data_IF_021896483446
#
_entry.id   IF_021896483446
#
_cell.length_a   1.000
_cell.length_b   1.000
_cell.length_c   1.000
_cell.angle_alpha   90.00
_cell.angle_beta   90.00
_cell.angle_gamma   90.00
#
_symmetry.space_group_name_H-M   'P 1'
#
loop_
_entity.id
_entity.type
_entity.pdbx_description
1 polymer ?
#
# COMPACT_ATOMS: atom_id res chain seq x y z
N UNK A 1 66.15 32.28 57.96
CA UNK A 1 65.49 33.48 58.91
C UNK A 1 64.16 34.29 58.95
N UNK A 2 63.64 34.66 59.52
CA UNK A 2 62.01 35.06 60.04
C UNK A 2 61.30 35.12 58.10
N UNK A 3 60.47 34.63 58.13
CA UNK A 3 59.11 35.16 58.79
C UNK A 3 58.41 36.59 59.00
N UNK A 4 56.88 36.52 58.55
CA UNK A 4 56.23 37.34 58.66
C UNK A 4 55.26 38.22 57.56
N UNK A 5 54.19 37.60 57.12
CA UNK A 5 52.74 37.93 57.53
C UNK A 5 51.90 39.12 56.91
N UNK A 6 50.94 39.75 56.89
CA UNK A 6 49.64 39.44 56.73
C UNK A 6 48.49 39.49 56.14
N UNK A 7 47.22 39.21 55.94
CA UNK A 7 46.11 39.63 55.06
C UNK A 7 46.06 39.96 54.26
N UNK A 8 44.70 40.12 53.18
CA UNK A 8 43.34 39.88 53.60
C UNK A 8 42.38 39.69 52.06
N UNK A 9 41.51 39.19 52.09
CA UNK A 9 40.10 39.46 53.01
C UNK A 9 38.45 38.28 51.96
N UNK A 10 37.79 36.85 52.47
CA UNK A 10 37.14 36.66 52.73
C UNK A 10 36.77 36.15 51.26
N UNK A 11 35.86 35.35 50.96
CA UNK A 11 34.55 35.06 51.50
C UNK A 11 33.89 33.92 50.67
N UNK A 12 33.87 32.60 51.57
CA UNK A 12 32.86 31.41 51.47
C UNK A 12 31.54 31.62 50.53
N UNK A 13 31.10 30.75 49.60
CA UNK A 13 29.82 30.04 49.50
C UNK A 13 29.89 29.15 48.68
N UNK A 14 29.12 28.36 48.58
CA UNK A 14 28.40 26.84 48.00
C UNK A 14 27.73 27.17 47.22
N UNK A 15 27.62 26.81 46.25
CA UNK A 15 26.44 27.15 45.28
C UNK A 15 25.94 26.02 44.36
N UNK A 16 25.01 24.84 44.56
CA UNK A 16 24.70 23.94 43.76
C UNK A 16 23.37 24.05 42.79
N UNK A 17 23.08 24.12 41.79
CA UNK A 17 22.17 23.44 41.06
C UNK A 17 22.85 23.43 39.92
N UNK A 18 22.36 22.81 38.30
CA UNK A 18 21.31 21.39 38.78
C UNK A 18 21.10 21.04 37.35
N UNK A 19 21.42 19.42 37.58
CA UNK A 19 21.23 19.28 36.13
C UNK A 19 20.30 19.08 35.31
N UNK A 20 19.85 20.09 34.35
CA UNK A 20 18.80 20.14 33.32
C UNK A 20 18.29 18.70 32.51
N UNK A 21 17.85 17.57 33.25
CA UNK A 21 17.50 16.49 32.11
C UNK A 21 16.19 17.11 31.61
N UNK A 22 16.78 17.05 30.12
CA UNK A 22 15.77 17.23 28.95
C UNK A 22 14.88 16.60 28.72
N UNK A 23 13.42 16.19 29.35
CA UNK A 23 13.00 15.34 29.28
C UNK A 23 12.24 15.32 27.16
N UNK A 24 13.31 14.04 26.55
CA UNK A 24 13.05 13.92 25.32
C UNK A 24 11.33 13.43 25.20
N UNK A 25 10.28 13.86 25.19
CA UNK A 25 9.19 14.51 25.06
C UNK A 25 9.08 12.44 23.29
N UNK A 26 9.54 11.16 23.64
CA UNK A 26 9.53 10.85 22.54
C UNK A 26 7.75 10.60 22.48
N UNK A 27 7.65 11.20 21.19
CA UNK A 27 6.36 11.05 20.38
C UNK A 27 6.67 9.56 19.95
N UNK A 28 5.83 8.75 20.80
CA UNK A 28 5.44 7.34 20.49
C UNK A 28 4.49 7.68 19.14
N UNK A 29 4.97 7.76 17.66
CA UNK A 29 4.58 7.33 16.30
C UNK A 29 3.75 6.27 16.76
N UNK A 30 2.76 6.31 16.91
CA UNK A 30 1.41 5.55 17.37
C UNK A 30 1.26 4.96 15.62
N UNK A 31 1.50 3.90 15.42
CA UNK A 31 1.00 3.15 13.70
C UNK A 31 0.17 3.53 13.68
N UNK A 32 -0.14 4.34 12.90
CA UNK A 32 -1.73 4.87 12.00
C UNK A 32 -2.04 3.76 10.96
N UNK A 33 -1.16 3.12 10.71
CA UNK A 33 -1.71 2.18 9.83
C UNK A 33 -2.36 0.85 10.51
N UNK A 34 -2.15 0.71 11.82
CA UNK A 34 -3.40 0.41 13.16
C UNK A 34 -5.01 0.83 13.21
N UNK A 35 -4.72 2.08 12.20
CA UNK A 35 -6.34 2.88 12.03
C UNK A 35 -6.53 2.18 10.93
N UNK A 36 -5.81 2.40 10.15
CA UNK A 36 -6.25 1.48 8.21
C UNK A 36 -6.47 0.35 7.99
N UNK A 37 -7.97 0.26 7.54
CA UNK A 37 -8.78 -0.93 6.82
C UNK A 37 -8.73 -1.63 5.78
N UNK A 38 -8.27 -2.70 5.41
CA UNK A 38 -8.22 -3.10 3.77
C UNK A 38 -9.42 -3.87 3.65
N UNK A 39 -10.11 -3.61 2.52
CA UNK A 39 -11.42 -4.19 1.97
C UNK A 39 -11.69 -4.05 0.65
N UNK A 40 -11.95 -5.86 0.28
CA UNK A 40 -11.97 -6.46 -1.19
C UNK A 40 -10.78 -6.37 -1.99
N UNK A 41 -9.55 -6.70 -1.13
CA UNK A 41 -7.76 -6.65 -1.79
C UNK A 41 -7.55 -8.22 -3.11
N UNK A 42 -7.57 -7.48 -4.02
CA UNK A 42 -7.19 -9.01 -5.15
C UNK A 42 -6.99 -8.31 -5.94
N UNK A 43 -5.93 -9.52 -6.84
CA UNK A 43 -4.74 -9.18 -7.75
C UNK A 43 -5.56 -9.93 -9.03
N UNK A 44 -5.07 -9.34 -10.09
CA UNK A 44 -5.49 -9.75 -11.62
C UNK A 44 -4.44 -9.81 -12.18
N UNK A 45 -4.22 -11.33 -11.63
CA UNK A 45 -3.37 -12.19 -12.77
C UNK A 45 -3.28 -12.02 -13.96
N UNK A 46 -2.27 -11.67 -14.78
CA UNK A 46 -2.36 -11.97 -16.58
C UNK A 46 -1.19 -12.99 -17.06
N UNK A 47 -1.47 -13.01 -18.02
CA UNK A 47 -0.40 -15.02 -18.61
C UNK A 47 0.69 -14.27 -18.90
N UNK A 48 1.76 -15.26 -18.45
CA UNK A 48 3.49 -15.84 -18.99
C UNK A 48 3.88 -14.34 -17.60
N UNK A 49 5.42 -13.43 -18.20
CA UNK A 49 5.48 -12.89 -17.10
C UNK A 49 5.46 -11.58 -17.27
N UNK A 50 3.59 -11.26 -17.37
CA UNK A 50 3.38 -9.69 -17.34
C UNK A 50 3.31 -9.23 -16.24
N UNK A 51 3.08 -7.88 -15.58
CA UNK A 51 2.72 -7.03 -14.56
C UNK A 51 1.54 -7.58 -14.13
N UNK A 52 1.15 -7.64 -12.93
CA UNK A 52 -0.52 -7.68 -12.21
C UNK A 52 -0.63 -6.70 -11.65
N UNK A 53 -2.07 -6.77 -11.66
CA UNK A 53 -2.80 -5.58 -11.11
C UNK A 53 -3.36 -6.01 -9.71
N UNK A 54 -2.81 -5.03 -8.56
CA UNK A 54 -3.58 -5.56 -7.31
C UNK A 54 -4.00 -3.90 -6.77
N UNK A 55 -5.69 -4.46 -6.40
CA UNK A 55 -6.42 -3.60 -6.26
C UNK A 55 -6.91 -3.93 -4.67
N UNK A 56 -7.86 -3.04 -3.84
CA UNK A 56 -8.15 -2.83 -2.30
C UNK A 56 -8.77 -1.16 -2.34
N UNK A 57 -9.17 -1.66 -1.27
CA UNK A 57 -10.15 -0.07 -0.65
C UNK A 57 -9.44 0.05 0.68
N UNK A 58 -9.01 0.81 1.09
CA UNK A 58 -8.73 1.76 2.12
C UNK A 58 -9.25 2.65 2.76
N UNK A 59 -9.28 2.24 4.09
CA UNK A 59 -10.25 2.86 5.07
C UNK A 59 -9.49 3.69 5.96
N UNK A 60 -9.12 5.05 6.10
CA UNK A 60 -8.96 5.40 7.58
C UNK A 60 -9.35 5.89 8.36
N UNK A 61 -9.27 5.30 9.76
CA UNK A 61 -10.26 5.47 10.81
C UNK A 61 -10.12 6.82 11.20
N UNK A 62 -8.44 7.19 11.31
CA UNK A 62 -7.80 7.40 12.31
C UNK A 62 -8.11 9.49 12.39
N UNK A 63 -7.83 10.37 12.93
CA UNK A 63 -7.57 11.59 13.09
C UNK A 63 -6.42 12.33 12.49
N UNK A 64 -6.11 11.22 11.29
CA UNK A 64 -4.43 12.39 11.01
C UNK A 64 -4.44 11.06 9.68
N UNK A 65 -4.32 12.25 8.34
CA UNK A 65 -4.17 11.03 7.43
C UNK A 65 -2.86 10.51 6.79
N UNK A 66 -3.02 9.70 6.55
CA UNK A 66 -1.50 8.72 6.16
C UNK A 66 -1.57 8.67 4.87
N UNK A 67 -0.28 7.93 4.54
CA UNK A 67 -0.28 8.19 2.81
C UNK A 67 0.69 6.85 2.29
N UNK A 68 -0.10 6.47 1.60
CA UNK A 68 0.27 4.41 1.19
C UNK A 68 1.68 5.22 0.38
N UNK A 69 2.57 4.80 0.68
CA UNK A 69 4.03 4.97 -0.74
C UNK A 69 4.24 3.86 -1.82
N UNK A 70 3.75 2.68 -1.44
CA UNK A 70 4.23 1.39 -2.15
C UNK A 70 3.78 -0.30 -1.06
N UNK A 71 4.02 -1.13 -1.45
CA UNK A 71 4.10 -2.51 -1.00
C UNK A 71 5.10 -3.48 -1.47
N UNK A 72 4.73 -4.69 -0.07
CA UNK A 72 6.20 -5.60 -0.31
C UNK A 72 5.07 -6.51 -0.45
N UNK A 73 5.92 -8.10 -0.98
CA UNK A 73 5.05 -9.33 -1.20
C UNK A 73 6.60 -10.32 -1.23
N UNK A 74 6.34 -11.41 -0.54
CA UNK A 74 7.40 -12.57 -1.00
C UNK A 74 6.99 -13.46 -2.28
N UNK A 75 5.82 -13.05 -2.76
CA UNK A 75 5.50 -13.86 -4.36
C UNK A 75 6.22 -12.67 -5.50
N UNK A 76 6.55 -11.57 -5.34
CA UNK A 76 6.49 -10.67 -6.45
C UNK A 76 8.29 -10.04 -6.21
N UNK A 77 9.10 -9.57 -6.60
CA UNK A 77 10.22 -8.83 -7.14
C UNK A 77 10.49 -7.40 -6.23
N UNK A 78 8.96 -6.73 -6.88
CA UNK A 78 8.67 -5.59 -6.99
C UNK A 78 6.79 -5.46 -6.78
N UNK A 79 6.44 -4.94 -5.95
CA UNK A 79 5.25 -3.98 -5.93
C UNK A 79 5.51 -2.53 -5.76
N UNK A 80 4.55 -1.80 -6.64
CA UNK A 80 4.66 -0.63 -7.16
C UNK A 80 3.59 0.37 -7.44
N UNK A 81 3.33 1.09 -6.52
CA UNK A 81 2.06 2.31 -6.82
C UNK A 81 2.15 2.96 -7.96
N UNK A 82 0.82 2.64 -8.51
CA UNK A 82 1.11 3.42 -9.93
C UNK A 82 -0.76 3.65 -10.14
N UNK A 83 -1.09 5.06 -11.26
CA UNK A 83 -1.90 5.29 -11.65
C UNK A 83 -2.09 4.96 -12.94
N UNK A 84 -2.99 4.49 -13.90
CA UNK A 84 -3.78 4.80 -14.72
C UNK A 84 -4.11 5.32 -14.97
N UNK A 85 -3.92 6.87 -16.11
CA UNK A 85 -4.87 7.88 -17.08
C UNK A 85 -5.30 7.12 -18.56
N UNK A 86 -6.28 8.44 -18.98
CA UNK A 86 -6.26 8.18 -20.27
C UNK A 86 -5.86 10.13 -20.89
N UNK A 87 -5.46 10.36 -22.02
CA UNK A 87 -4.83 11.33 -22.38
C UNK A 87 -4.50 11.12 -23.48
N UNK A 88 -5.85 12.05 -24.47
CA UNK A 88 -5.46 12.29 -25.42
C UNK A 88 -6.52 10.98 -26.49
N UNK A 89 -7.19 10.08 -25.60
CA UNK A 89 -7.75 8.81 -26.04
C UNK A 89 -6.16 7.60 -25.91
N UNK A 90 -5.09 7.98 -25.53
CA UNK A 90 -4.20 7.17 -25.19
C UNK A 90 -4.20 7.11 -23.89
N UNK A 91 -4.13 5.27 -23.40
CA UNK A 91 -4.24 5.16 -22.29
C UNK A 91 -2.62 5.16 -21.76
N UNK A 92 -2.27 5.92 -20.30
CA UNK A 92 -1.03 5.82 -19.66
C UNK A 92 -1.02 5.19 -18.37
N UNK A 93 -0.14 4.72 -18.28
CA UNK A 93 -0.05 4.29 -16.51
C UNK A 93 1.53 5.21 -16.09
N UNK A 94 1.48 5.83 -14.77
CA UNK A 94 2.77 6.54 -14.64
C UNK A 94 2.92 5.50 -12.86
N UNK A 95 4.14 5.39 -12.49
CA UNK A 95 4.67 5.62 -10.71
C UNK A 95 3.98 6.82 -10.29
N UNK A 96 3.58 6.75 -8.90
CA UNK A 96 3.18 7.43 -7.84
C UNK A 96 4.32 7.32 -6.96
N UNK A 97 4.68 8.31 -6.23
CA UNK A 97 5.23 8.36 -5.31
C UNK A 97 4.74 8.01 -3.68
N UNK A 98 3.39 8.58 -3.80
CA UNK A 98 2.65 8.55 -2.52
C UNK A 98 0.95 8.40 -3.18
N UNK A 99 0.20 7.75 -2.34
CA UNK A 99 -1.20 8.20 -1.76
C UNK A 99 -1.93 8.91 -0.78
N UNK A 100 -1.95 10.10 -0.55
CA UNK A 100 -2.85 10.24 0.38
C UNK A 100 -4.32 9.82 0.80
N UNK A 101 -4.67 9.37 2.07
CA UNK A 101 -5.62 8.56 2.60
C UNK A 101 -6.17 9.37 3.90
N UNK A 102 -6.89 10.37 3.94
CA UNK A 102 -7.61 11.47 4.67
C UNK A 102 -8.06 11.03 6.05
N UNK A 103 -7.62 11.88 7.26
CA UNK A 103 -7.97 11.25 8.29
C UNK A 103 -10.32 11.15 7.92
N UNK A 104 -10.57 9.95 9.05
CA UNK A 104 -11.78 9.36 8.21
C UNK A 104 -12.15 9.38 6.98
N UNK A 105 -11.31 9.09 6.38
CA UNK A 105 -11.67 8.82 4.82
C UNK A 105 -11.27 7.59 3.98
N UNK A 106 -11.13 7.51 2.79
CA UNK A 106 -11.28 6.37 2.00
C UNK A 106 -10.36 6.90 1.02
N UNK A 107 -9.74 5.47 0.29
CA UNK A 107 -9.44 5.64 -0.58
C UNK A 107 -9.76 4.30 -1.64
N UNK A 108 -9.92 3.91 -2.94
CA UNK A 108 -9.95 3.08 -4.06
C UNK A 108 -8.69 2.94 -4.90
N UNK A 109 -8.12 1.54 -5.14
CA UNK A 109 -7.32 1.16 -5.60
C UNK A 109 -7.93 0.22 -6.99
N UNK A 110 -8.48 0.93 -7.65
CA UNK A 110 -9.22 0.01 -8.82
C UNK A 110 -8.87 0.26 -10.36
N UNK A 111 -9.19 -0.65 -11.20
CA UNK A 111 -8.99 -0.59 -12.68
C UNK A 111 -9.30 0.58 -13.62
N UNK A 112 -8.56 0.82 -13.88
CA UNK A 112 -8.78 2.77 -14.77
C UNK A 112 -8.27 3.45 -13.86
N UNK A 113 -8.01 3.52 -12.40
CA UNK A 113 -7.42 4.66 -11.76
C UNK A 113 -6.18 3.78 -10.95
N UNK A 114 -5.84 4.36 -9.50
CA UNK A 114 -4.84 4.10 -9.21
C UNK A 114 -4.73 2.26 -8.68
N UNK A 115 -3.69 1.86 -8.79
CA UNK A 115 -3.61 0.23 -8.55
C UNK A 115 -2.07 -0.05 -7.94
N UNK A 116 -1.92 -1.20 -7.40
CA UNK A 116 -0.24 -1.67 -7.36
C UNK A 116 -0.01 -2.80 -8.74
N UNK A 117 1.10 -2.26 -9.23
CA UNK A 117 1.85 -2.88 -10.14
C UNK A 117 2.65 -3.84 -9.64
N UNK A 118 2.34 -5.20 -9.69
CA UNK A 118 2.96 -6.04 -8.90
C UNK A 118 4.14 -7.06 -10.16
N UNK A 119 5.22 -6.83 -9.74
CA UNK A 119 6.21 -7.43 -11.44
C UNK A 119 7.45 -8.39 -10.84
N UNK A 120 7.69 -9.29 -11.80
CA UNK A 120 8.66 -10.79 -11.29
C UNK A 120 8.29 -11.57 -10.30
N UNK A 121 6.85 -11.91 -10.73
CA UNK A 121 6.57 -13.09 -9.74
C UNK A 121 7.51 -14.14 -9.19
N UNK A 122 7.87 -14.74 -8.09
CA UNK A 122 9.07 -15.81 -7.77
C UNK A 122 8.18 -16.66 -8.28
N UNK A 123 7.26 -17.59 -8.42
CA UNK A 123 6.74 -18.40 -8.85
C UNK A 123 5.04 -17.92 -9.87
N UNK A 124 5.01 -18.69 -10.71
CA UNK A 124 2.94 -18.56 -11.63
C UNK A 124 2.42 -18.54 -10.25
N UNK A 125 1.61 -17.61 -10.05
CA UNK A 125 0.17 -17.15 -9.18
C UNK A 125 -1.21 -17.95 -9.78
N UNK A 126 -1.66 -18.66 -9.66
CA UNK A 126 -3.09 -18.99 -9.96
C UNK A 126 -4.14 -18.02 -9.27
N UNK A 127 -5.26 -18.16 -10.24
CA UNK A 127 -6.64 -17.82 -9.95
C UNK A 127 -7.42 -18.29 -8.86
N UNK A 128 -7.65 -17.89 -7.73
CA UNK A 128 -8.24 -18.56 -6.52
C UNK A 128 -6.96 -18.75 -5.13
N UNK A 129 -5.74 -18.08 -5.48
CA UNK A 129 -4.77 -18.55 -4.72
C UNK A 129 -5.11 -16.88 -3.91
N UNK A 130 -4.49 -17.03 -2.55
CA UNK A 130 -4.38 -15.87 -2.02
C UNK A 130 -2.69 -15.78 -1.63
N UNK A 131 -2.42 -14.16 -2.17
CA UNK A 131 -1.45 -13.58 -2.01
C UNK A 131 -1.24 -12.66 -0.54
N UNK A 132 -0.05 -12.83 0.38
CA UNK A 132 -0.05 -11.98 1.07
C UNK A 132 0.63 -10.58 0.88
N UNK A 133 0.44 -9.55 0.69
CA UNK A 133 0.75 -8.23 0.63
C UNK A 133 1.07 -7.29 1.81
N UNK A 134 2.08 -7.03 2.31
CA UNK A 134 2.84 -5.58 2.94
C UNK A 134 2.10 -4.53 2.50
N UNK A 135 1.48 -3.64 2.32
CA UNK A 135 1.26 -1.78 2.49
C UNK A 135 2.15 -1.68 3.09
N UNK A 136 2.66 -0.17 2.44
CA UNK A 136 3.70 0.54 3.29
C UNK A 136 3.20 2.06 3.26
N UNK A 137 3.44 2.54 4.19
CA UNK A 137 3.03 3.99 4.67
C UNK A 137 4.31 4.89 4.82
N UNK A 138 3.79 6.12 4.51
CA UNK A 138 4.97 7.68 4.60
C UNK A 138 5.37 7.58 5.74
N UNK A 139 5.07 7.14 6.90
CA UNK A 139 5.34 7.11 8.26
C UNK A 139 6.06 5.89 8.63
N UNK A 140 6.45 4.70 8.24
CA UNK A 140 7.39 4.10 8.32
C UNK A 140 5.92 2.45 9.29
N UNK A 141 4.97 3.17 9.07
CA UNK A 141 3.85 2.00 9.35
C UNK A 141 3.55 0.88 8.05
N UNK A 142 3.55 -0.26 8.44
CA UNK A 142 2.77 -1.27 7.56
C UNK A 142 1.73 -2.40 7.61
N UNK A 143 1.01 -2.02 6.87
CA UNK A 143 -0.29 -3.22 6.88
C UNK A 143 -0.50 -4.36 5.89
N UNK A 144 -0.21 -5.68 6.71
CA UNK A 144 -0.47 -6.90 5.81
C UNK A 144 -1.83 -7.05 5.73
N UNK A 145 -2.20 -7.14 4.62
CA UNK A 145 -3.40 -7.74 3.75
C UNK A 145 -3.40 -8.84 2.85
N UNK A 146 -4.46 -9.52 2.72
CA UNK A 146 -4.07 -11.01 2.10
C UNK A 146 -5.01 -10.56 0.59
N UNK A 147 -4.57 -10.64 -0.31
CA UNK A 147 -5.31 -10.65 -1.84
C UNK A 147 -5.79 -11.40 -2.26
N UNK A 148 -6.95 -11.42 -2.76
CA UNK A 148 -7.31 -13.25 -3.52
C UNK A 148 -6.65 -12.65 -5.39
N UNK A 149 -5.95 -13.86 -5.60
CA UNK A 149 -5.62 -13.81 -7.32
C UNK A 149 -6.99 -14.14 -7.72
N UNK A 150 -7.13 -13.33 -9.17
CA UNK A 150 -8.45 -13.35 -9.62
C UNK A 150 -7.57 -13.33 -11.30
N UNK A 151 -8.55 -14.01 -11.97
CA UNK A 151 -8.57 -13.99 -13.84
C UNK A 151 -8.61 -13.02 -14.30
N UNK A 152 -7.54 -12.60 -15.46
CA UNK A 152 -7.28 -11.72 -16.02
C UNK A 152 -8.76 -10.37 -16.78
N UNK A 153 -9.63 -11.36 -17.36
CA UNK A 153 -10.73 -10.59 -17.14
C UNK A 153 -12.09 -10.14 -15.94
N UNK A 154 -11.48 -10.56 -14.72
CA UNK A 154 -12.53 -10.01 -13.66
C UNK A 154 -12.26 -8.56 -13.53
N UNK A 155 -13.29 -8.08 -13.52
CA UNK A 155 -13.51 -6.10 -13.41
C UNK A 155 -13.45 -5.68 -11.81
N UNK A 156 -13.32 -6.64 -10.94
CA UNK A 156 -14.14 -6.26 -9.18
C UNK A 156 -12.66 -7.02 -8.56
N UNK A 157 -13.39 -6.85 -6.86
CA UNK A 157 -13.19 -8.25 -6.18
C UNK A 157 -14.20 -9.46 -6.36
N UNK A 158 -15.73 -9.03 -6.58
CA UNK A 158 -16.49 -9.58 -7.08
C UNK A 158 -16.78 -10.56 -5.83
N UNK A 159 -18.51 -10.21 -5.35
CA UNK A 159 -19.23 -10.53 -3.80
C UNK A 159 -19.65 -11.99 -4.24
N UNK A 160 -18.99 -13.58 -4.74
CA UNK A 160 -19.15 -14.48 -4.88
C UNK A 160 -17.47 -15.04 -5.04
N UNK A 161 -17.64 -16.21 -4.32
CA UNK A 161 -16.48 -18.09 -4.26
C UNK A 161 -16.65 -17.73 -6.22
N UNK A 162 -15.79 -18.73 -6.30
CA UNK A 162 -15.50 -18.90 -7.70
C UNK A 162 -16.46 -19.56 -8.88
N UNK A 163 -17.32 -18.65 -9.51
CA UNK A 163 -18.19 -18.68 -10.74
C UNK A 163 -17.42 -20.33 -11.56
N UNK A 164 -18.17 -21.39 -11.29
CA UNK A 164 -17.56 -22.50 -12.08
C UNK A 164 -17.28 -22.32 -13.56
N UNK A 165 -16.19 -22.34 -13.80
CA UNK A 165 -15.97 -22.07 -15.56
C UNK A 165 -16.59 -23.66 -16.23
N UNK A 166 -17.43 -23.31 -16.92
CA UNK A 166 -17.97 -23.67 -18.12
C UNK A 166 -17.58 -23.39 -19.05
N UNK A 167 -17.16 -24.05 -19.80
CA UNK A 167 -15.98 -23.76 -21.00
C UNK A 167 -16.90 -24.52 -22.42
N UNK A 168 -17.97 -24.19 -22.62
CA UNK A 168 -18.69 -23.98 -24.08
C UNK A 168 -20.20 -23.07 -24.14
N UNK A 169 -19.85 -22.18 -25.04
CA UNK A 169 -20.80 -21.53 -25.71
C UNK A 169 -20.37 -21.94 -27.55
N UNK A 170 -21.04 -22.33 -28.45
CA UNK A 170 -20.57 -22.93 -29.45
C UNK A 170 -21.30 -21.34 -30.25
N UNK A 171 -20.45 -20.69 -31.39
CA UNK A 171 -20.81 -19.37 -31.88
C UNK A 171 -21.94 -20.49 -33.55
N UNK A 172 -22.86 -20.04 -32.90
CA UNK A 172 -23.61 -20.39 -34.06
C UNK A 172 -23.48 -19.47 -35.43
N UNK A 173 -23.09 -20.32 -36.21
CA UNK A 173 -22.74 -19.52 -37.75
C UNK A 173 -24.27 -19.55 -38.51
N UNK A 174 -25.40 -18.80 -37.92
CA UNK A 174 -26.67 -18.82 -38.85
C UNK A 174 -26.75 -18.35 -40.01
N UNK A 175 -27.50 -19.06 -41.18
CA UNK A 175 -27.65 -18.35 -42.43
C UNK A 175 -27.76 -18.83 -44.12
N UNK A 176 -27.91 -19.79 -43.79
CA UNK A 176 -28.01 -20.29 -45.42
C UNK A 176 -29.75 -20.17 -45.92
N UNK A 177 -29.48 -19.14 -46.67
CA UNK A 177 -30.65 -19.14 -47.35
C UNK A 177 -30.76 -20.08 -49.16
N UNK A 178 -32.42 -20.91 -48.93
CA UNK A 178 -32.58 -21.66 -50.21
C UNK A 178 -33.68 -20.68 -50.90
N UNK A 179 -33.17 -20.82 -52.40
CA UNK A 179 -34.05 -19.72 -53.35
C UNK A 179 -35.27 -20.55 -53.93
N UNK A 180 -36.60 -20.64 -53.68
CA UNK A 180 -37.99 -20.97 -53.97
C UNK A 180 -37.82 -20.91 -55.55
N UNK A 181 -38.21 -21.42 -56.12
CA UNK A 181 -38.96 -21.28 -57.72
C UNK A 181 -40.73 -21.30 -57.44
#
# INVERSE_FOLDING_TARGET
MWSTTCTCRRFSALLATGLLFAGAAQADQADQAAQVHAEKAWIRVLPADLPAGGYVTLHNTGDTAIALTGASSARYGHVMLHQSTTEGGMGRMSMVEQLAIPAHGSVSLAPGGYHLMLMQATKAVSAGETVPVTLDFADGSHLPVDFLARPANAVDAGDTAPASMDPAMPMDHGGAMPHGH
#
